data_IF_092562997525
#
_entry.id   IF_092562997525
#
_cell.length_a   1.000
_cell.length_b   1.000
_cell.length_c   1.000
_cell.angle_alpha   90.00
_cell.angle_beta   90.00
_cell.angle_gamma   90.00
#
_symmetry.space_group_name_H-M   'P 1'
#
loop_
_entity.id
_entity.type
_entity.pdbx_description
1 polymer ?
#
# COMPACT_ATOMS: atom_id res chain seq x y z
N UNK A 1 -7.50 19.22 -3.34
CA UNK A 1 -8.32 18.58 -2.89
C UNK A 1 -7.43 17.24 -2.30
N UNK A 2 -6.62 16.89 -1.60
CA UNK A 2 -5.72 15.81 -1.72
C UNK A 2 -6.47 15.15 -0.84
N UNK A 3 -7.06 14.32 -1.59
CA UNK A 3 -8.07 12.88 -0.98
C UNK A 3 -6.66 12.12 -0.34
N UNK A 4 -6.85 11.67 1.32
CA UNK A 4 -5.79 11.30 1.68
C UNK A 4 -6.51 9.43 2.14
N UNK A 5 -5.80 8.91 2.40
CA UNK A 5 -6.30 7.24 2.47
C UNK A 5 -5.26 6.22 3.49
N UNK A 6 -6.09 5.53 3.76
CA UNK A 6 -5.77 4.40 4.99
C UNK A 6 -5.71 3.29 3.79
N UNK A 7 -4.53 2.78 3.42
CA UNK A 7 -4.73 1.27 2.71
C UNK A 7 -4.36 0.19 3.64
N UNK A 8 -4.92 -1.02 3.84
CA UNK A 8 -4.07 -2.47 4.05
C UNK A 8 -3.82 -3.02 2.50
N UNK A 9 -2.25 -3.23 3.02
CA UNK A 9 -1.44 -4.14 1.52
C UNK A 9 -1.54 -5.68 1.65
N UNK A 10 -1.72 -6.68 1.26
CA UNK A 10 -1.06 -7.44 1.93
C UNK A 10 0.19 -7.64 0.57
N UNK A 11 1.47 -8.50 0.71
CA UNK A 11 2.33 -8.51 -0.23
C UNK A 11 2.64 -10.38 0.10
N UNK A 12 3.86 -10.54 -0.68
CA UNK A 12 4.72 -11.58 -0.33
C UNK A 12 6.14 -11.39 -0.67
N UNK A 13 6.59 -11.83 0.66
CA UNK A 13 8.52 -11.43 0.18
C UNK A 13 8.97 -12.78 0.10
N UNK A 14 10.44 -12.61 -0.45
CA UNK A 14 10.90 -13.86 -0.09
C UNK A 14 11.01 -14.51 1.22
N UNK A 15 10.84 -13.85 2.19
CA UNK A 15 11.03 -14.21 3.67
C UNK A 15 9.14 -14.87 3.97
N UNK A 16 8.45 -14.90 3.23
CA UNK A 16 6.40 -15.07 3.50
C UNK A 16 5.80 -14.37 2.55
N UNK A 17 4.81 -14.45 3.67
CA UNK A 17 3.74 -13.15 3.34
C UNK A 17 3.74 -12.31 4.55
N UNK A 18 3.40 -10.94 4.15
CA UNK A 18 3.34 -9.64 4.75
C UNK A 18 2.03 -8.68 4.69
N UNK A 19 1.48 -8.00 5.63
CA UNK A 19 0.47 -7.33 5.35
C UNK A 19 1.08 -6.13 6.26
N UNK A 20 0.94 -4.78 5.56
CA UNK A 20 1.37 -3.17 6.28
C UNK A 20 0.08 -2.32 6.00
N UNK A 21 -0.19 -2.13 7.02
CA UNK A 21 -0.88 -0.96 7.04
C UNK A 21 -0.42 0.63 6.58
N UNK A 22 -0.77 1.62 5.99
CA UNK A 22 -0.23 2.63 5.36
C UNK A 22 -1.08 3.36 5.42
N UNK A 23 -1.35 5.27 6.17
CA UNK A 23 -2.04 5.88 6.36
C UNK A 23 -1.86 7.08 5.89
N UNK A 24 -2.75 7.79 5.49
CA UNK A 24 -2.15 9.12 4.83
C UNK A 24 -2.10 9.09 3.26
N UNK A 25 -2.21 8.02 2.89
CA UNK A 25 -1.35 8.60 1.55
C UNK A 25 -2.04 8.99 0.58
N UNK A 26 -1.47 9.02 -0.70
CA UNK A 26 -2.33 9.64 -1.87
C UNK A 26 -2.42 8.29 -2.79
N UNK A 27 -2.55 8.25 -3.91
CA UNK A 27 -3.00 7.30 -5.01
C UNK A 27 -1.64 7.40 -5.60
N UNK A 28 -0.59 8.28 -5.40
CA UNK A 28 0.83 8.56 -6.18
C UNK A 28 1.63 7.91 -5.06
N UNK A 29 1.57 8.17 -3.93
CA UNK A 29 2.54 7.56 -3.01
C UNK A 29 2.11 6.52 -2.94
N UNK A 30 1.05 5.71 -2.88
CA UNK A 30 0.62 4.50 -2.91
C UNK A 30 1.20 3.74 -4.67
N UNK A 31 0.62 3.55 -5.02
CA UNK A 31 1.57 3.38 -6.50
C UNK A 31 3.23 3.53 -6.49
N UNK A 32 4.01 4.22 -6.14
CA UNK A 32 4.97 4.68 -6.13
C UNK A 32 4.92 3.98 -4.96
N UNK A 33 5.04 3.22 -3.72
CA UNK A 33 5.25 2.20 -3.13
C UNK A 33 5.23 0.90 -3.48
N UNK A 34 4.14 0.49 -4.22
CA UNK A 34 3.56 -0.74 -4.95
C UNK A 34 4.59 -1.02 -5.71
N UNK A 35 5.30 0.37 -6.60
CA UNK A 35 6.38 0.10 -7.76
C UNK A 35 7.82 -0.85 -6.84
N UNK A 36 7.89 0.48 -5.75
CA UNK A 36 9.32 -0.02 -4.76
C UNK A 36 9.03 -1.69 -4.22
N UNK A 37 8.26 -1.74 -3.84
CA UNK A 37 7.87 -3.53 -3.45
C UNK A 37 8.02 -4.52 -4.44
N UNK A 38 7.50 -4.33 -6.10
CA UNK A 38 7.92 -5.22 -6.80
C UNK A 38 9.33 -5.07 -7.30
N UNK A 39 10.17 -3.83 -7.20
CA UNK A 39 11.15 -4.03 -7.65
C UNK A 39 12.17 -4.70 -6.24
N UNK A 40 12.05 -4.82 -4.84
CA UNK A 40 12.75 -5.29 -4.06
C UNK A 40 12.31 -7.09 -3.96
N UNK A 41 11.54 -7.29 -5.10
CA UNK A 41 11.10 -8.81 -5.69
C UNK A 41 9.80 -9.03 -4.32
N UNK A 42 8.78 -7.71 -3.96
CA UNK A 42 7.93 -8.14 -3.36
C UNK A 42 6.73 -8.27 -4.22
N UNK A 43 5.68 -9.60 -4.57
CA UNK A 43 4.39 -9.74 -5.27
C UNK A 43 3.25 -9.00 -3.97
N UNK A 44 2.37 -8.17 -4.92
CA UNK A 44 1.37 -7.69 -3.77
C UNK A 44 0.34 -8.22 -4.27
N UNK A 45 -0.30 -9.04 -3.21
CA UNK A 45 -1.45 -10.03 -3.34
C UNK A 45 -2.73 -9.32 -3.72
N UNK A 46 -3.04 -7.97 -2.19
CA UNK A 46 -4.18 -7.38 -2.56
C UNK A 46 -4.12 -6.08 -1.76
N UNK A 47 -4.87 -4.44 -1.99
CA UNK A 47 -4.60 -3.43 -1.93
C UNK A 47 -6.17 -3.41 -1.28
N UNK A 48 -6.60 -3.01 -0.02
CA UNK A 48 -7.57 -2.15 0.29
C UNK A 48 -7.44 -1.13 1.11
N UNK A 49 -8.73 -0.07 0.29
CA UNK A 49 -8.70 1.21 1.26
C UNK A 49 -9.63 0.73 2.81
N UNK A 50 -8.82 1.38 3.46
CA UNK A 50 -9.81 0.76 5.20
C UNK A 50 -10.45 2.26 5.26
N UNK A 51 -9.86 3.35 4.98
CA UNK A 51 -10.18 4.31 5.56
C UNK A 51 -9.64 5.59 4.54
N UNK A 52 -10.98 7.00 4.35
CA UNK A 52 -10.67 7.88 3.59
C UNK A 52 -10.40 8.86 4.64
N UNK A 53 -8.83 9.46 4.88
CA UNK A 53 -8.77 10.33 5.52
C UNK A 53 -8.61 11.76 5.17
N UNK A 54 -10.21 11.95 4.89
CA UNK A 54 -10.51 13.95 3.98
C UNK A 54 -11.53 13.98 5.12
N UNK A 55 -11.05 15.56 5.72
CA UNK A 55 -11.68 16.44 6.10
C UNK A 55 -11.06 17.72 6.18
#
# INVERSE_FOLDING_TARGET
>A
MDSRFEYMIRYRTAAGKTAGLYKGMSKEELDQMIDSLREDGCVVEKVEIIRRTGG
#
